data_IF_022995124567
#
_entry.id   IF_022995124567
#
_cell.length_a   1.000
_cell.length_b   1.000
_cell.length_c   1.000
_cell.angle_alpha   90.00
_cell.angle_beta   90.00
_cell.angle_gamma   90.00
#
_symmetry.space_group_name_H-M   'P 1'
#
loop_
_entity.id
_entity.type
_entity.pdbx_description
1 polymer ?
#
# COMPACT_ATOMS: atom_id res chain seq x y z
N UNK A 1 6.50 0.23 15.58
CA UNK A 1 6.64 -1.28 14.82
C UNK A 1 7.31 -2.53 15.64
N UNK A 2 8.43 -1.80 15.86
CA UNK A 2 9.78 -3.09 16.05
C UNK A 2 9.19 -3.56 17.69
N UNK A 3 8.31 -2.75 18.39
CA UNK A 3 8.01 -3.07 20.44
C UNK A 3 7.01 -4.03 19.56
N UNK A 4 5.98 -3.71 18.56
CA UNK A 4 5.00 -4.42 18.52
C UNK A 4 5.57 -5.89 18.06
N UNK A 5 6.11 -6.22 17.24
CA UNK A 5 6.59 -6.97 16.67
C UNK A 5 7.66 -7.89 17.79
N UNK A 6 8.23 -7.42 18.55
CA UNK A 6 8.85 -7.93 19.47
C UNK A 6 7.92 -8.60 20.50
N UNK A 7 6.77 -7.79 20.94
CA UNK A 7 5.53 -8.62 21.78
C UNK A 7 4.82 -9.32 21.18
N UNK A 8 4.87 -9.39 20.34
CA UNK A 8 3.88 -10.48 18.86
C UNK A 8 4.77 -11.79 19.31
N UNK A 9 6.25 -11.73 19.54
CA UNK A 9 7.14 -13.03 19.10
C UNK A 9 7.45 -13.43 20.50
N UNK A 10 7.32 -12.92 21.66
CA UNK A 10 7.15 -13.28 22.56
C UNK A 10 5.76 -13.67 23.49
N UNK A 11 4.76 -12.89 23.16
CA UNK A 11 3.41 -13.75 23.61
C UNK A 11 3.25 -14.76 22.66
N UNK A 12 3.25 -15.18 21.53
CA UNK A 12 2.71 -16.29 20.73
C UNK A 12 1.61 -15.74 20.30
N UNK A 13 1.51 -14.20 19.46
CA UNK A 13 0.28 -13.83 19.34
C UNK A 13 -0.27 -13.81 17.86
N UNK A 14 0.46 -14.14 17.22
CA UNK A 14 0.41 -14.72 15.77
C UNK A 14 -0.06 -16.42 15.55
N UNK A 15 -1.01 -16.60 14.86
CA UNK A 15 -1.11 -17.99 14.20
C UNK A 15 -0.64 -18.89 14.16
N UNK A 16 0.69 -18.19 13.25
CA UNK A 16 1.62 -19.04 12.50
C UNK A 16 3.19 -18.25 13.41
N UNK A 17 4.39 -19.43 14.04
CA UNK A 17 5.30 -19.15 14.86
C UNK A 17 5.47 -17.84 14.22
N UNK A 18 5.68 -16.61 14.63
CA UNK A 18 6.41 -15.98 14.25
C UNK A 18 8.19 -15.86 14.56
N UNK A 19 8.81 -16.53 13.53
CA UNK A 19 10.32 -16.48 13.75
C UNK A 19 10.65 -15.36 15.06
N UNK A 20 11.60 -15.77 16.00
CA UNK A 20 13.03 -14.63 16.36
C UNK A 20 13.74 -13.92 15.10
N UNK A 21 14.14 -14.70 13.92
CA UNK A 21 14.25 -13.65 12.36
C UNK A 21 13.59 -13.03 12.03
N UNK A 22 12.17 -12.83 11.89
CA UNK A 22 11.72 -12.00 11.98
C UNK A 22 11.74 -10.62 12.34
N UNK A 23 11.95 -10.71 13.52
CA UNK A 23 12.20 -9.33 14.05
C UNK A 23 14.04 -8.60 14.01
N UNK A 24 14.56 -9.89 14.27
CA UNK A 24 16.01 -9.41 13.29
C UNK A 24 15.91 -8.30 11.96
N UNK A 25 14.95 -9.19 11.06
CA UNK A 25 15.38 -8.52 10.01
C UNK A 25 14.57 -7.43 9.75
N UNK A 26 13.58 -7.34 10.46
CA UNK A 26 12.69 -5.93 10.09
C UNK A 26 13.63 -5.24 11.03
N UNK A 27 14.45 -5.18 12.34
CA UNK A 27 15.69 -3.77 12.54
C UNK A 27 16.38 -3.56 11.35
N UNK A 28 16.82 -4.84 11.30
CA UNK A 28 17.75 -4.42 9.95
C UNK A 28 17.57 -3.40 9.36
N UNK A 29 16.19 -3.89 8.32
CA UNK A 29 15.56 -2.86 7.36
C UNK A 29 15.06 -1.33 7.72
N UNK A 30 15.05 -1.53 9.05
CA UNK A 30 14.61 -0.18 9.93
C UNK A 30 16.00 1.02 10.10
N UNK A 31 16.94 0.21 10.47
CA UNK A 31 18.35 0.74 10.44
C UNK A 31 18.47 1.20 9.39
N UNK A 32 18.71 0.63 7.94
CA UNK A 32 19.10 0.07 6.24
C UNK A 32 18.33 1.76 5.77
N UNK A 33 17.44 2.05 6.33
CA UNK A 33 15.96 2.58 5.65
C UNK A 33 16.19 4.14 6.20
N UNK A 34 16.56 4.05 7.67
CA UNK A 34 17.03 5.66 8.34
C UNK A 34 18.37 5.24 7.36
N UNK A 35 19.26 5.21 7.30
CA UNK A 35 20.45 5.41 6.47
C UNK A 35 20.09 5.85 4.87
N UNK A 36 19.46 5.30 4.11
CA UNK A 36 18.99 5.66 2.94
C UNK A 36 18.41 7.19 3.15
N UNK A 37 17.05 7.09 4.07
CA UNK A 37 16.49 9.02 4.33
C UNK A 37 17.44 9.52 4.52
N UNK A 38 18.25 9.69 5.43
CA UNK A 38 19.56 10.27 5.78
C UNK A 38 20.81 10.46 4.38
N UNK A 39 21.12 9.78 3.57
CA UNK A 39 21.51 9.87 2.62
C UNK A 39 20.47 10.76 1.52
N UNK A 40 19.30 10.30 1.15
CA UNK A 40 18.49 11.02 -0.10
C UNK A 40 18.17 12.36 0.86
N UNK A 41 17.93 12.76 1.68
CA UNK A 41 17.80 14.10 3.09
C UNK A 41 19.16 14.73 2.29
N UNK A 42 20.44 14.45 2.16
CA UNK A 42 21.32 15.28 1.98
C UNK A 42 21.78 15.81 0.29
N UNK A 43 20.75 14.66 -0.76
CA UNK A 43 20.86 14.99 -2.06
C UNK A 43 19.66 15.90 -2.63
N UNK A 44 20.35 16.86 -3.97
CA UNK A 44 19.34 17.37 -4.07
C UNK A 44 18.18 16.28 -4.93
N UNK A 45 16.85 16.32 -5.10
CA UNK A 45 15.85 15.53 -5.68
C UNK A 45 15.94 15.76 -7.14
N UNK A 46 16.58 17.04 -7.55
CA UNK A 46 17.04 17.09 -8.80
C UNK A 46 18.14 16.38 -9.57
N UNK A 47 18.95 15.76 -8.75
CA UNK A 47 20.09 15.25 -9.55
C UNK A 47 18.98 14.09 -9.61
N UNK A 48 18.85 13.04 -8.62
CA UNK A 48 17.84 12.04 -8.39
C UNK A 48 17.52 11.53 -9.60
N UNK A 49 16.20 12.38 -9.87
CA UNK A 49 15.38 12.47 -11.02
C UNK A 49 16.19 12.21 -12.06
N UNK A 50 17.26 12.72 -12.42
CA UNK A 50 17.79 12.56 -13.68
C UNK A 50 18.46 11.19 -14.03
N UNK A 51 18.75 10.17 -12.87
CA UNK A 51 18.63 9.06 -13.17
C UNK A 51 17.58 8.04 -13.60
N UNK A 52 16.25 8.84 -13.79
CA UNK A 52 14.60 8.06 -14.07
C UNK A 52 15.53 7.16 -15.20
N UNK A 53 16.17 7.39 -16.12
CA UNK A 53 16.31 6.20 -17.57
C UNK A 53 17.11 4.98 -17.21
N UNK A 54 17.56 4.75 -15.76
CA UNK A 54 18.40 4.14 -15.07
C UNK A 54 17.37 3.52 -14.07
N UNK A 55 16.57 4.05 -13.26
CA UNK A 55 16.04 3.05 -11.67
C UNK A 55 14.64 2.64 -12.39
N UNK A 56 13.54 3.63 -13.59
CA UNK A 56 13.00 3.22 -14.13
C UNK A 56 12.51 2.23 -14.78
N UNK A 57 13.46 1.95 -15.62
CA UNK A 57 13.78 0.94 -16.43
C UNK A 57 14.40 -0.46 -15.45
N UNK A 58 15.00 -0.34 -14.50
CA UNK A 58 15.04 -1.42 -13.45
C UNK A 58 14.28 -1.79 -12.77
N UNK A 59 13.59 -0.99 -12.26
CA UNK A 59 12.37 -1.41 -11.63
C UNK A 59 11.25 -1.92 -12.15
N UNK A 60 11.34 -2.15 -13.76
CA UNK A 60 10.06 -2.62 -14.70
C UNK A 60 10.85 -3.91 -14.73
N UNK A 61 11.98 -3.96 -15.01
CA UNK A 61 12.78 -5.49 -14.95
C UNK A 61 12.46 -6.21 -14.43
N UNK A 62 12.70 -5.68 -12.55
CA UNK A 62 12.51 -6.36 -11.55
C UNK A 62 11.49 -7.18 -11.70
N UNK A 63 10.36 -6.18 -11.71
CA UNK A 63 9.23 -6.63 -11.97
C UNK A 63 8.76 -7.78 -12.94
N UNK A 64 9.62 -7.69 -14.11
CA UNK A 64 9.28 -8.54 -15.04
C UNK A 64 9.68 -10.05 -14.29
N UNK A 65 11.18 -9.72 -13.80
CA UNK A 65 11.50 -11.14 -13.39
C UNK A 65 10.89 -12.19 -12.25
N UNK A 66 9.76 -11.41 -11.73
CA UNK A 66 8.93 -12.26 -11.17
C UNK A 66 8.28 -13.05 -11.87
N UNK A 67 7.91 -13.39 -13.32
CA UNK A 67 7.26 -14.09 -14.23
C UNK A 67 8.05 -15.22 -14.46
N UNK A 68 9.72 -15.26 -14.11
CA UNK A 68 10.71 -16.53 -14.40
C UNK A 68 10.84 -17.55 -13.09
N UNK A 69 11.62 -18.38 -13.19
CA UNK A 69 11.89 -19.07 -11.74
C UNK A 69 12.17 -18.56 -10.48
N UNK A 70 12.71 -17.62 -10.32
CA UNK A 70 12.80 -16.15 -8.98
C UNK A 70 11.69 -16.08 -8.62
N UNK A 71 10.63 -16.03 -9.13
CA UNK A 71 9.65 -15.32 -8.60
C UNK A 71 8.82 -16.53 -7.80
N UNK A 72 7.93 -16.38 -6.70
CA UNK A 72 7.17 -16.91 -5.73
C UNK A 72 6.23 -16.82 -5.53
N UNK A 73 5.25 -17.52 -5.57
CA UNK A 73 3.94 -17.42 -5.37
C UNK A 73 3.41 -17.41 -3.26
N UNK A 74 3.04 -16.34 -3.01
CA UNK A 74 2.49 -16.04 -1.38
C UNK A 74 0.87 -15.47 -1.71
N UNK A 75 0.20 -16.11 -1.38
CA UNK A 75 -1.26 -15.99 -0.82
C UNK A 75 -2.28 -15.78 -1.98
N UNK A 76 -1.08 -17.00 -3.11
CA UNK A 76 -2.40 -17.14 -4.21
C UNK A 76 -1.69 -15.63 -5.59
N UNK A 77 -0.97 -14.73 -5.31
CA UNK A 77 0.07 -13.68 -6.01
C UNK A 77 1.69 -14.16 -6.43
N UNK A 78 2.11 -13.52 -7.22
CA UNK A 78 3.05 -14.44 -7.98
C UNK A 78 4.01 -12.97 -8.21
N UNK A 79 4.18 -12.37 -7.02
CA UNK A 79 4.51 -10.94 -6.48
C UNK A 79 6.05 -10.66 -6.38
N UNK A 80 6.21 -11.50 -5.42
CA UNK A 80 7.88 -11.99 -4.67
C UNK A 80 8.81 -12.14 -5.59
N UNK A 81 10.07 -12.04 -5.12
CA UNK A 81 11.10 -12.57 -5.67
C UNK A 81 12.03 -13.13 -4.78
N UNK A 82 12.31 -14.47 -4.81
CA UNK A 82 13.24 -15.09 -4.14
C UNK A 82 14.94 -14.48 -4.28
N UNK A 83 15.40 -14.15 -3.18
CA UNK A 83 16.90 -13.28 -3.23
C UNK A 83 17.82 -14.71 -2.64
N UNK A 84 17.43 -15.70 -1.97
CA UNK A 84 17.62 -16.67 -1.14
C UNK A 84 17.87 -16.21 0.30
N UNK A 85 18.48 -15.09 0.71
CA UNK A 85 19.25 -14.71 1.97
C UNK A 85 17.29 -13.45 2.45
N UNK A 86 16.76 -13.15 1.51
CA UNK A 86 15.37 -12.42 1.90
C UNK A 86 14.67 -12.54 0.64
N UNK A 87 13.37 -12.48 0.34
CA UNK A 87 11.87 -11.70 -0.27
C UNK A 87 12.00 -10.78 -0.80
N UNK A 88 11.94 -10.61 -2.33
CA UNK A 88 11.89 -8.97 -2.38
C UNK A 88 10.37 -8.70 -3.45
N UNK A 89 9.76 -7.37 -3.04
CA UNK A 89 8.71 -7.11 -3.55
C UNK A 89 8.99 -6.15 -4.34
N UNK A 90 9.17 -6.51 -5.97
CA UNK A 90 9.29 -5.54 -6.83
C UNK A 90 8.53 -4.35 -7.40
N UNK A 91 7.35 -4.39 -6.83
CA UNK A 91 6.61 -3.79 -6.67
C UNK A 91 6.50 -2.41 -5.72
N UNK A 92 7.22 -2.35 -5.12
CA UNK A 92 7.12 -1.35 -3.84
C UNK A 92 8.40 -0.62 -4.43
N UNK A 93 9.58 -0.76 -5.07
CA UNK A 93 10.50 -0.19 -5.67
C UNK A 93 9.79 0.71 -7.31
N UNK A 94 8.82 -0.07 -8.04
CA UNK A 94 7.78 0.30 -8.65
C UNK A 94 7.54 1.64 -8.58
N UNK A 95 6.60 1.32 -7.53
CA UNK A 95 5.92 2.49 -7.02
C UNK A 95 6.66 3.83 -6.92
N UNK A 96 7.90 3.27 -6.11
CA UNK A 96 8.73 5.09 -5.82
C UNK A 96 9.16 5.11 -7.67
N UNK A 97 9.80 4.40 -8.44
CA UNK A 97 9.80 5.14 -9.62
C UNK A 97 8.69 5.85 -10.35
N UNK A 98 7.45 4.92 -10.53
CA UNK A 98 6.40 6.00 -11.10
C UNK A 98 6.19 7.11 -10.47
N UNK A 99 6.27 7.34 -9.15
CA UNK A 99 5.49 8.64 -8.31
C UNK A 99 6.51 9.46 -8.59
N UNK A 100 7.84 9.22 -8.65
CA UNK A 100 9.24 9.92 -9.55
C UNK A 100 9.07 10.41 -11.21
N UNK A 101 9.12 9.76 -11.84
CA UNK A 101 8.54 9.24 -13.31
C UNK A 101 7.69 10.30 -13.47
N UNK A 102 6.53 10.32 -12.84
CA UNK A 102 5.01 11.17 -13.13
C UNK A 102 5.20 11.95 -12.81
N UNK A 103 5.70 12.34 -11.21
CA UNK A 103 6.00 13.87 -10.95
C UNK A 103 6.54 14.81 -11.95
N UNK A 104 7.56 13.85 -12.78
CA UNK A 104 8.60 14.61 -13.96
C UNK A 104 7.74 15.07 -15.15
N UNK A 105 6.67 13.45 -15.31
CA UNK A 105 6.37 14.35 -16.55
C UNK A 105 5.24 15.27 -16.39
N UNK A 106 4.57 14.88 -15.65
CA UNK A 106 3.38 16.08 -15.01
C UNK A 106 3.94 17.57 -15.05
N UNK A 107 5.23 17.73 -14.22
CA UNK A 107 6.10 18.93 -14.03
C UNK A 107 6.18 19.45 -15.37
N UNK A 108 6.91 18.54 -16.80
CA UNK A 108 7.07 18.87 -17.98
C UNK A 108 5.77 19.13 -18.64
N UNK A 109 4.87 18.81 -18.91
CA UNK A 109 3.31 18.77 -19.15
C UNK A 109 2.35 20.45 -18.94
N UNK A 110 3.00 20.88 -17.57
CA UNK A 110 2.69 21.76 -17.19
C UNK A 110 1.48 22.54 -17.25
N UNK A 111 0.33 23.45 -17.46
CA UNK A 111 -0.75 24.20 -18.20
C UNK A 111 -1.25 23.34 -19.02
N UNK A 112 -0.27 23.17 -19.89
CA UNK A 112 -0.49 21.92 -20.95
C UNK A 112 -1.39 20.32 -20.29
N UNK A 113 -1.68 20.06 -19.50
CA UNK A 113 -2.61 19.16 -18.61
C UNK A 113 -3.82 18.51 -19.55
N UNK A 114 -4.29 19.58 -20.09
CA UNK A 114 -5.34 19.48 -20.52
C UNK A 114 -5.68 19.31 -22.07
N UNK A 115 -4.88 19.09 -22.97
CA UNK A 115 -4.77 18.52 -24.20
C UNK A 115 -5.27 16.81 -23.84
N UNK A 116 -5.83 16.77 -24.80
CA UNK A 116 -6.22 15.40 -25.34
C UNK A 116 -5.29 14.40 -25.40
N UNK A 117 -3.74 14.75 -25.99
CA UNK A 117 -2.55 13.62 -26.45
C UNK A 117 -1.74 13.62 -24.70
N UNK A 118 -1.55 14.80 -23.98
CA UNK A 118 -1.60 15.01 -22.66
C UNK A 118 -1.65 13.80 -21.69
N UNK A 119 -2.55 13.77 -22.01
CA UNK A 119 -4.17 12.85 -20.89
C UNK A 119 -3.94 11.53 -21.43
N UNK A 120 -3.74 11.53 -22.10
CA UNK A 120 -3.67 10.07 -23.32
C UNK A 120 -1.88 9.46 -22.88
N UNK A 121 -1.59 9.98 -23.37
CA UNK A 121 0.15 9.86 -22.57
C UNK A 121 0.69 9.40 -21.37
N UNK A 122 -0.54 10.99 -20.14
CA UNK A 122 -0.16 10.42 -18.89
C UNK A 122 -1.46 9.05 -18.41
N UNK A 123 -2.12 8.72 -18.94
CA UNK A 123 -3.01 7.48 -19.03
C UNK A 123 -1.88 6.26 -19.49
N UNK A 124 -1.13 6.11 -20.70
CA UNK A 124 -0.66 5.26 -21.40
C UNK A 124 0.75 5.38 -19.97
N UNK A 125 0.94 6.12 -19.11
CA UNK A 125 2.33 6.02 -18.52
C UNK A 125 2.11 5.39 -17.13
N UNK A 126 1.11 5.36 -16.77
CA UNK A 126 0.24 4.53 -15.38
C UNK A 126 0.12 3.29 -15.87
N UNK A 127 -0.51 3.06 -17.32
CA UNK A 127 -1.02 2.04 -17.42
C UNK A 127 0.29 0.60 -17.61
N UNK A 128 1.63 1.00 -17.87
CA UNK A 128 2.40 0.32 -17.59
C UNK A 128 3.01 -0.59 -16.32
N UNK A 129 2.90 0.47 -15.06
CA UNK A 129 2.72 -0.53 -13.74
C UNK A 129 1.63 -1.22 -13.46
N UNK A 130 0.55 -0.42 -13.66
CA UNK A 130 -0.75 -1.29 -13.85
C UNK A 130 -0.99 -2.52 -14.15
N UNK A 131 -1.09 -2.69 -14.92
CA UNK A 131 -0.62 -3.90 -16.12
C UNK A 131 -0.13 -4.82 -15.73
N UNK A 132 1.90 -4.59 -15.33
CA UNK A 132 2.40 -5.28 -14.69
C UNK A 132 1.64 -6.32 -13.34
N UNK A 133 1.53 -5.16 -12.11
CA UNK A 133 1.28 -5.83 -11.34
C UNK A 133 -0.05 -6.54 -11.14
N UNK A 134 -1.41 -6.19 -12.10
CA UNK A 134 -2.14 -7.20 -12.46
C UNK A 134 -2.45 -8.50 -12.97
N UNK A 135 -0.99 -8.38 -13.48
CA UNK A 135 -0.61 -9.82 -14.44
C UNK A 135 0.56 -10.67 -13.67
N UNK A 136 1.13 -9.99 -12.20
CA UNK A 136 1.16 -10.55 -11.09
C UNK A 136 0.04 -11.77 -10.10
N UNK A 137 -1.06 -11.15 -10.41
CA UNK A 137 -2.38 -11.33 -9.60
C UNK A 137 -2.44 -10.30 -8.23
N UNK A 138 -1.26 -9.05 -7.96
CA UNK A 138 -1.82 -8.00 -7.00
C UNK A 138 -2.91 -6.82 -7.18
N UNK A 139 -4.08 -7.19 -7.39
CA UNK A 139 -4.91 -6.43 -7.50
C UNK A 139 -4.73 -4.99 -6.26
N UNK A 140 -4.37 -5.30 -5.13
CA UNK A 140 -4.21 -4.28 -3.59
C UNK A 140 -2.96 -3.53 -4.64
N UNK A 141 -1.70 -4.11 -4.81
CA UNK A 141 -0.80 -2.84 -5.10
C UNK A 141 -1.38 -2.09 -6.57
N UNK A 142 -2.23 -2.61 -7.40
CA UNK A 142 -2.70 -2.11 -8.79
C UNK A 142 -3.46 -1.35 -8.47
N UNK A 143 -4.67 -1.45 -7.12
CA UNK A 143 -5.47 -0.05 -7.03
C UNK A 143 -4.57 0.74 -6.06
N UNK A 144 -3.59 0.34 -5.59
CA UNK A 144 -2.51 2.09 -5.07
C UNK A 144 -2.31 2.56 -6.12
N UNK A 145 -1.64 2.01 -6.89
CA UNK A 145 -1.18 2.90 -8.74
C UNK A 145 -2.38 3.29 -8.76
N UNK A 146 -3.57 2.85 -9.10
CA UNK A 146 -4.50 3.92 -9.37
C UNK A 146 -5.29 5.25 -8.73
N UNK A 147 -4.69 4.93 -7.74
CA UNK A 147 -4.99 6.45 -6.79
C UNK A 147 -3.98 7.15 -6.36
N UNK A 148 -2.73 6.57 -6.63
CA UNK A 148 -1.63 7.71 -6.88
C UNK A 148 -2.07 8.38 -7.83
N UNK A 149 -2.19 7.61 -9.61
CA UNK A 149 -2.31 8.65 -10.34
C UNK A 149 -3.75 9.17 -10.55
N UNK A 150 -4.93 8.73 -10.03
CA UNK A 150 -5.70 10.06 -9.65
C UNK A 150 -5.97 10.73 -8.76
N UNK A 151 -4.68 10.84 -7.59
CA UNK A 151 -4.46 12.06 -7.05
C UNK A 151 -3.43 12.97 -7.19
N UNK A 152 -2.85 12.59 -8.11
CA UNK A 152 -1.60 13.56 -8.80
C UNK A 152 -2.63 14.07 -9.27
N UNK A 153 -3.14 13.38 -10.57
CA UNK A 153 -3.57 14.14 -11.92
C UNK A 153 -4.75 15.47 -11.90
N UNK A 154 -5.11 15.09 -10.06
CA UNK A 154 -6.39 15.99 -9.98
C UNK A 154 -5.76 17.53 -9.03
N UNK A 155 -4.45 17.06 -8.42
CA UNK A 155 -3.81 17.68 -7.82
C UNK A 155 -2.62 18.33 -9.02
N UNK A 156 -2.56 18.25 -10.34
CA UNK A 156 -2.45 18.94 -11.46
C UNK A 156 -3.12 19.51 -12.08
N UNK A 157 -4.58 19.51 -11.50
CA UNK A 157 -5.61 20.76 -12.87
C UNK A 157 -6.20 19.82 -13.62
N UNK A 158 -6.34 18.62 -13.83
CA UNK A 158 -7.05 17.75 -14.87
C UNK A 158 -8.70 18.34 -15.02
N UNK A 159 -9.20 18.70 -15.99
CA UNK A 159 -10.59 19.12 -16.10
C UNK A 159 -11.58 18.04 -15.99
N UNK A 160 -12.65 18.94 -15.61
CA UNK A 160 -13.84 18.06 -15.30
C UNK A 160 -14.36 17.45 -16.67
N UNK A 161 -13.56 17.66 -17.64
CA UNK A 161 -14.23 17.18 -18.97
C UNK A 161 -13.86 15.89 -19.13
N UNK A 162 -12.82 15.64 -18.57
CA UNK A 162 -12.17 14.18 -18.65
C UNK A 162 -12.52 13.38 -17.28
N UNK A 163 -12.62 13.89 -15.83
CA UNK A 163 -13.52 13.43 -15.04
C UNK A 163 -14.65 12.84 -15.02
N UNK A 164 -15.74 13.75 -15.63
CA UNK A 164 -17.12 13.41 -15.15
C UNK A 164 -17.27 12.34 -16.60
N UNK A 165 -16.72 12.15 -17.48
CA UNK A 165 -17.19 10.97 -18.28
C UNK A 165 -16.38 9.80 -17.77
N UNK A 166 -15.64 9.67 -17.12
CA UNK A 166 -14.92 8.35 -15.85
C UNK A 166 -15.67 8.11 -14.51
N UNK A 167 -16.24 8.89 -14.37
CA UNK A 167 -17.16 8.67 -13.39
C UNK A 167 -18.74 8.10 -13.86
N UNK A 168 -18.82 8.50 -15.05
CA UNK A 168 -20.04 8.04 -15.48
C UNK A 168 -20.07 6.49 -16.11
N UNK A 169 -18.65 6.48 -16.29
CA UNK A 169 -18.18 5.26 -16.63
C UNK A 169 -17.89 4.10 -15.99
N UNK A 170 -17.60 4.62 -14.60
CA UNK A 170 -17.07 3.64 -13.57
C UNK A 170 -17.85 2.42 -13.08
N UNK A 171 -19.04 2.71 -12.95
CA UNK A 171 -20.39 1.75 -12.51
C UNK A 171 -20.18 0.72 -13.54
N UNK A 172 -20.39 1.02 -14.94
CA UNK A 172 -20.27 -0.15 -16.23
C UNK A 172 -18.92 -0.42 -16.43
N UNK A 173 -17.65 -0.08 -16.04
CA UNK A 173 -16.42 -0.64 -15.76
C UNK A 173 -16.25 -1.62 -14.62
N UNK A 174 -16.87 -1.53 -13.55
CA UNK A 174 -16.86 -2.32 -12.27
C UNK A 174 -17.78 -3.61 -12.31
N UNK A 175 -19.03 -3.13 -13.15
CA UNK A 175 -19.86 -4.25 -13.56
C UNK A 175 -19.28 -5.10 -14.30
N UNK A 176 -18.43 -4.74 -15.26
CA UNK A 176 -17.97 -5.57 -16.48
C UNK A 176 -17.11 -6.40 -16.30
N UNK A 177 -16.08 -5.55 -15.07
CA UNK A 177 -15.18 -6.22 -14.16
C UNK A 177 -15.31 -7.64 -13.10
N UNK A 178 -16.45 -7.10 -12.58
CA UNK A 178 -17.48 -8.03 -11.58
C UNK A 178 -17.89 -9.46 -12.29
N UNK A 179 -18.07 -9.49 -13.60
CA UNK A 179 -19.23 -10.46 -14.18
C UNK A 179 -18.06 -11.04 -15.48
N UNK A 180 -17.12 -10.20 -15.30
CA UNK A 180 -16.40 -10.76 -16.64
C UNK A 180 -14.92 -11.11 -16.44
N UNK A 181 -14.31 -10.46 -15.69
CA UNK A 181 -12.56 -10.24 -15.20
C UNK A 181 -12.62 -11.25 -13.98
N UNK A 182 -13.27 -10.79 -13.04
CA UNK A 182 -12.69 -11.20 -11.58
C UNK A 182 -13.50 -12.69 -11.15
N UNK A 183 -12.36 -13.35 -10.71
CA UNK A 183 -12.19 -14.96 -10.59
C UNK A 183 -13.22 -14.67 -8.97
N UNK A 184 -13.47 -16.39 -9.30
CA UNK A 184 -14.44 -16.73 -8.11
C UNK A 184 -14.21 -15.95 -6.57
N UNK A 185 -12.78 -16.21 -5.70
CA UNK A 185 -11.83 -16.26 -4.76
C UNK A 185 -11.80 -14.54 -4.77
N UNK A 186 -11.58 -13.63 -5.90
CA UNK A 186 -11.52 -12.46 -5.75
C UNK A 186 -13.20 -11.52 -5.16
N UNK A 187 -14.06 -12.61 -6.22
CA UNK A 187 -15.58 -11.68 -5.42
C UNK A 187 -15.63 -12.17 -4.26
N UNK A 188 -15.41 -13.81 -3.66
CA UNK A 188 -15.34 -13.75 -2.23
C UNK A 188 -14.99 -12.65 -1.48
N UNK A 189 -14.05 -12.21 -1.94
CA UNK A 189 -13.26 -11.23 -1.05
C UNK A 189 -14.23 -9.76 -0.57
N UNK A 190 -15.10 -9.60 -1.79
CA UNK A 190 -16.11 -8.56 -1.65
C UNK A 190 -17.20 -8.98 -1.08
N UNK A 191 -17.66 -9.94 -1.23
CA UNK A 191 -19.07 -10.49 -0.61
C UNK A 191 -18.89 -10.72 1.11
N UNK A 192 -18.01 -11.24 1.46
CA UNK A 192 -17.45 -11.44 3.09
C UNK A 192 -17.56 -10.38 3.64
N UNK A 193 -16.96 -9.41 3.25
CA UNK A 193 -17.61 -7.49 3.41
C UNK A 193 -18.95 -7.73 4.52
N UNK A 194 -20.36 -8.28 3.45
CA UNK A 194 -21.53 -8.29 3.99
C UNK A 194 -21.74 -9.40 4.80
N UNK A 195 -21.35 -10.49 4.64
CA UNK A 195 -21.62 -12.00 5.17
C UNK A 195 -20.72 -11.91 5.47
N UNK A 196 -19.66 -12.40 6.39
CA UNK A 196 -18.44 -13.24 7.10
C UNK A 196 -18.74 -14.53 6.79
N UNK A 197 -20.02 -15.06 7.32
CA UNK A 197 -20.18 -16.58 7.33
C UNK A 197 -20.48 -17.37 6.26
N UNK A 198 -19.79 -16.57 4.70
CA UNK A 198 -19.88 -17.08 3.63
C UNK A 198 -18.46 -18.00 3.09
N UNK A 199 -17.32 -17.57 4.13
CA UNK A 199 -16.25 -18.41 4.14
C UNK A 199 -16.05 -18.31 5.50
N UNK A 200 -16.15 -19.22 6.46
CA UNK A 200 -16.01 -19.09 7.92
C UNK A 200 -14.57 -19.53 8.66
N UNK A 201 -14.12 -20.38 7.42
CA UNK A 201 -12.55 -20.66 7.43
C UNK A 201 -11.47 -20.02 6.76
N UNK A 202 -11.07 -19.18 5.70
CA UNK A 202 -10.85 -18.57 5.03
C UNK A 202 -10.98 -17.02 5.11
N UNK A 203 -10.93 -15.82 4.11
CA UNK A 203 -11.08 -14.76 4.44
C UNK A 203 -12.11 -14.03 5.18
N UNK A 204 -13.57 -14.52 5.39
CA UNK A 204 -14.62 -14.02 6.60
C UNK A 204 -13.72 -14.60 7.80
N UNK A 205 -12.77 -15.43 8.04
CA UNK A 205 -12.48 -15.60 9.25
C UNK A 205 -11.13 -14.77 9.84
N UNK A 206 -10.30 -14.55 8.78
CA UNK A 206 -9.60 -13.37 9.04
C UNK A 206 -10.23 -11.95 9.25
N UNK A 207 -11.15 -11.76 8.66
CA UNK A 207 -11.64 -10.48 9.11
C UNK A 207 -12.48 -10.15 10.72
N UNK A 208 -13.63 -11.58 10.97
CA UNK A 208 -13.99 -11.68 12.05
C UNK A 208 -13.22 -12.10 12.75
N UNK A 209 -11.88 -12.71 13.16
CA UNK A 209 -10.82 -12.98 14.01
C UNK A 209 -10.77 -11.44 14.67
N UNK A 210 -10.12 -10.89 13.29
CA UNK A 210 -9.54 -9.41 13.64
C UNK A 210 -10.43 -8.48 14.22
N UNK A 211 -11.89 -8.53 14.02
CA UNK A 211 -12.71 -7.22 14.71
C UNK A 211 -12.68 -7.26 15.85
N UNK A 212 -13.33 -9.11 15.96
CA UNK A 212 -13.22 -9.66 17.91
C UNK A 212 -12.17 -9.64 18.58
N UNK A 213 -10.69 -9.65 17.47
CA UNK A 213 -9.49 -8.71 18.59
C UNK A 213 -9.24 -7.51 18.93
N UNK A 214 -9.53 -6.71 17.59
CA UNK A 214 -9.50 -4.99 18.12
C UNK A 214 -10.45 -4.70 19.18
N UNK A 215 -11.57 -5.12 19.27
CA UNK A 215 -12.09 -5.03 20.39
C UNK A 215 -12.43 -5.88 21.75
N UNK A 216 -11.71 -6.50 21.85
CA UNK A 216 -11.15 -7.55 23.33
C UNK A 216 -10.14 -6.68 23.84
N UNK A 217 -9.18 -5.71 22.84
CA UNK A 217 -8.61 -4.58 24.51
C UNK A 217 -9.50 -3.47 24.79
N UNK A 218 -10.87 -3.55 24.36
CA UNK A 218 -11.41 -2.15 24.95
C UNK A 218 -11.11 -1.19 25.13
N UNK A 219 -10.74 0.23 25.88
CA UNK A 219 -10.44 1.48 25.92
C UNK A 219 -9.21 1.21 26.57
N UNK A 220 -8.39 0.37 27.39
CA UNK A 220 -7.04 0.74 27.97
C UNK A 220 -6.00 -0.55 26.92
N UNK A 221 -6.39 -1.42 26.82
CA UNK A 221 -6.04 -2.43 26.00
C UNK A 221 -5.45 -3.30 27.21
N UNK A 222 -4.80 -4.51 27.04
CA UNK A 222 -4.31 -5.67 27.80
C UNK A 222 -2.77 -5.74 27.88
N UNK A 223 -2.01 -4.60 27.47
CA UNK A 223 -1.05 -4.38 27.73
C UNK A 223 0.32 -4.75 26.45
N UNK A 224 1.45 -4.67 26.93
CA UNK A 224 1.91 -5.59 25.87
C UNK A 224 2.60 -6.37 26.03
N UNK A 225 3.52 -7.04 27.53
CA UNK A 225 3.63 -8.08 27.87
C UNK A 225 2.84 -8.76 28.76
N UNK A 226 1.88 -9.75 28.56
CA UNK A 226 1.17 -10.74 29.31
C UNK A 226 -0.53 -10.52 29.62
N UNK A 227 -0.86 -9.84 28.12
CA UNK A 227 -2.59 -10.14 28.13
C UNK A 227 -2.37 -11.50 27.48
N UNK A 228 -4.42 -11.89 27.89
CA UNK A 228 -4.04 -13.21 26.53
C UNK A 228 -4.80 -12.54 25.39
N UNK A 229 -3.81 -12.46 24.66
CA UNK A 229 -4.33 -12.29 23.01
C UNK A 229 -5.02 -13.23 21.93
N UNK A 230 -5.73 -12.63 21.45
CA UNK A 230 -6.33 -13.98 20.39
C UNK A 230 -5.41 -13.41 19.45
N UNK A 231 -5.32 -14.97 18.67
CA UNK A 231 -4.21 -15.11 17.72
C UNK A 231 -4.99 -14.69 16.37
N UNK A 232 -4.34 -13.41 15.46
CA UNK A 232 -4.76 -12.95 14.27
C UNK A 232 -4.19 -13.81 13.31
N UNK A 233 -4.73 -14.31 12.30
CA UNK A 233 -3.64 -14.43 11.10
C UNK A 233 -2.50 -13.23 10.75
N UNK A 234 -1.77 -13.44 10.12
CA UNK A 234 -1.07 -12.12 9.57
C UNK A 234 -0.85 -10.98 10.73
N UNK A 235 -0.83 -10.56 11.94
CA UNK A 235 -0.79 -10.18 13.17
C UNK A 235 0.50 -9.05 13.05
N UNK A 236 1.65 -10.22 12.05
CA UNK A 236 2.82 -9.54 12.32
C UNK A 236 2.91 -8.32 10.92
N UNK A 237 1.92 -8.89 9.82
CA UNK A 237 1.88 -7.47 8.64
C UNK A 237 0.61 -6.97 8.49
N UNK A 238 0.09 -7.60 7.62
CA UNK A 238 -1.13 -6.94 7.39
C UNK A 238 -2.00 -6.17 8.39
N UNK A 239 -2.16 -7.21 9.26
CA UNK A 239 -3.06 -6.75 10.78
C UNK A 239 -2.31 -6.32 11.77
N UNK A 240 -1.46 -6.19 11.56
CA UNK A 240 -0.42 -5.34 12.71
C UNK A 240 -1.62 -4.06 13.61
N UNK A 241 -2.20 -3.74 13.51
CA UNK A 241 -3.00 -2.53 13.79
C UNK A 241 -4.20 -3.32 14.59
N UNK A 242 -4.67 -4.51 14.21
CA UNK A 242 -5.56 -5.05 15.50
C UNK A 242 -4.99 -5.55 16.39
N UNK A 243 -3.48 -5.88 16.44
CA UNK A 243 -2.41 -6.32 17.92
C UNK A 243 -2.16 -5.01 18.42
N UNK A 244 -2.16 -3.58 17.78
CA UNK A 244 -2.12 -2.12 18.42
C UNK A 244 -3.44 -2.15 19.09
N UNK A 245 -4.94 -2.42 18.98
CA UNK A 245 -6.22 -3.00 19.69
C UNK A 245 -6.18 -3.41 20.67
N UNK A 246 -5.43 -4.35 20.53
CA UNK A 246 -5.37 -5.52 21.75
C UNK A 246 -4.67 -5.20 22.92
N UNK A 247 -3.32 -4.31 22.35
CA UNK A 247 -2.21 -3.91 23.52
C UNK A 247 -2.71 -2.94 24.34
N UNK A 248 -3.30 -1.62 23.23
CA UNK A 248 -3.11 -0.31 23.92
C UNK A 248 -4.78 0.24 23.73
N UNK A 249 -5.81 -0.78 23.23
CA UNK A 249 -6.99 -0.31 23.47
C UNK A 249 -7.51 0.85 22.36
N UNK A 250 -8.42 0.97 22.57
CA UNK A 250 -9.26 2.64 21.39
C UNK A 250 -8.26 3.23 21.90
N UNK A 251 -7.42 3.76 22.92
CA UNK A 251 -6.70 4.90 23.05
C UNK A 251 -5.36 4.97 22.21
N UNK A 252 -5.12 3.79 21.92
CA UNK A 252 -4.01 3.22 21.59
C UNK A 252 -4.39 3.33 20.09
N UNK A 253 -5.44 2.67 19.98
CA UNK A 253 -5.75 3.05 18.23
C UNK A 253 -6.01 4.70 17.79
N UNK A 254 -6.59 5.10 18.34
CA UNK A 254 -7.05 6.93 17.78
C UNK A 254 -5.33 7.44 18.14
N UNK A 255 -4.14 7.24 18.90
CA UNK A 255 -3.21 7.31 19.19
C UNK A 255 -2.40 7.17 17.57
N UNK A 256 -1.97 5.97 17.12
CA UNK A 256 -1.65 5.43 16.17
C UNK A 256 -2.51 6.33 14.50
N UNK A 257 -3.69 6.43 14.60
CA UNK A 257 -4.29 7.25 13.61
C UNK A 257 -3.93 8.45 13.34
N UNK A 258 -4.11 9.23 14.59
CA UNK A 258 -3.73 10.83 14.90
C UNK A 258 -2.30 11.03 14.26
N UNK A 259 -1.39 9.69 14.26
CA UNK A 259 0.12 9.97 13.94
C UNK A 259 0.02 9.66 12.50
N UNK A 260 -0.37 8.98 11.98
CA UNK A 260 -0.42 8.30 10.35
C UNK A 260 -1.54 9.79 9.70
N UNK A 261 -2.48 9.94 10.53
CA UNK A 261 -2.92 11.51 9.73
C UNK A 261 -1.91 12.61 9.63
N UNK A 262 -1.46 13.02 11.10
CA UNK A 262 -0.28 13.82 11.27
C UNK A 262 0.70 13.96 9.66
N UNK A 263 1.24 12.70 9.51
CA UNK A 263 2.17 12.58 8.59
C UNK A 263 1.70 12.82 7.15
N UNK A 264 0.12 12.56 6.76
CA UNK A 264 -0.27 12.65 5.63
C UNK A 264 -0.76 14.32 5.45
N UNK A 265 -0.92 14.92 6.50
CA UNK A 265 -0.77 16.11 6.72
C UNK A 265 0.11 17.18 6.36
N UNK A 266 1.40 16.52 7.26
CA UNK A 266 2.82 17.05 6.89
C UNK A 266 3.37 17.18 5.77
N UNK A 267 3.14 15.74 4.67
CA UNK A 267 3.68 15.59 3.53
C UNK A 267 2.82 16.71 2.72
N UNK A 268 1.25 16.45 2.52
CA UNK A 268 0.53 17.64 2.00
C UNK A 268 0.83 18.96 2.20
N UNK A 269 1.67 19.61 3.50
CA UNK A 269 1.54 20.30 3.62
C UNK A 269 2.77 21.13 3.21
N UNK A 270 3.75 20.07 3.25
CA UNK A 270 5.30 20.04 2.05
C UNK A 270 5.22 19.97 1.30
N UNK A 271 4.27 19.65 0.39
CA UNK A 271 4.10 19.82 -1.09
C UNK A 271 3.27 21.29 -1.32
N UNK A 272 2.62 21.88 -0.90
CA UNK A 272 2.78 23.73 -1.06
C UNK A 272 3.51 24.38 -1.00
N UNK A 273 4.64 24.27 -0.12
CA UNK A 273 6.17 25.19 -0.06
C UNK A 273 7.11 24.73 -0.63
N UNK A 274 6.64 23.46 -1.47
CA UNK A 274 7.87 22.90 -2.49
C UNK A 274 8.07 24.10 -3.51
N UNK A 275 9.99 23.92 -3.84
CA UNK A 275 10.34 24.75 -4.50
C UNK A 275 10.17 25.15 -5.80
N UNK A 276 9.64 23.61 -6.44
CA UNK A 276 9.22 24.12 -7.93
C UNK A 276 8.22 22.62 -7.74
N UNK A 277 7.11 22.84 -9.13
CA UNK A 277 6.54 21.57 -9.22
C UNK A 277 6.47 20.06 -8.90
N UNK A 278 8.13 19.71 -9.85
CA UNK A 278 8.85 18.47 -9.79
C UNK A 278 8.55 18.42 -7.95
N UNK A 279 8.91 19.10 -7.28
CA UNK A 279 9.05 18.60 -5.89
C UNK A 279 7.57 18.49 -5.13
N UNK A 280 7.03 19.14 -5.54
CA UNK A 280 5.23 19.23 -5.12
C UNK A 280 4.44 18.30 -5.56
N UNK A 281 4.62 17.55 -7.13
CA UNK A 281 4.20 16.35 -7.03
C UNK A 281 5.05 15.18 -6.71
N UNK A 282 6.33 15.27 -6.31
CA UNK A 282 7.05 14.06 -5.83
C UNK A 282 6.13 13.87 -4.35
N UNK A 283 6.41 15.19 -3.53
CA UNK A 283 4.97 14.89 -2.77
C UNK A 283 4.01 14.92 -2.08
N UNK A 284 2.82 15.00 -3.91
CA UNK A 284 1.67 14.80 -3.76
C UNK A 284 1.59 13.47 -4.34
N UNK A 285 2.60 12.52 -5.15
CA UNK A 285 2.40 11.26 -5.14
C UNK A 285 2.83 10.95 -3.65
N UNK A 286 3.82 10.81 -2.91
CA UNK A 286 4.07 10.26 -1.51
C UNK A 286 3.11 9.89 -0.63
N UNK A 287 2.02 11.07 -0.80
CA UNK A 287 1.22 11.18 -0.08
C UNK A 287 -0.07 10.30 -0.07
N UNK A 288 -0.58 10.60 -1.87
CA UNK A 288 -0.87 9.86 -2.31
C UNK A 288 -0.91 8.06 -2.03
N UNK A 289 0.13 7.48 -1.97
CA UNK A 289 0.76 6.38 -2.11
C UNK A 289 0.13 5.86 -0.35
N UNK A 290 0.70 6.75 0.52
CA UNK A 290 0.94 6.89 2.10
C UNK A 290 -0.27 6.97 2.94
N UNK A 291 -1.20 7.73 2.37
CA UNK A 291 -2.79 7.69 2.46
C UNK A 291 -3.46 6.82 2.15
N UNK A 292 -3.35 6.30 0.67
CA UNK A 292 -3.80 4.95 0.51
C UNK A 292 -3.89 3.72 1.27
N UNK A 293 -2.28 3.54 1.43
CA UNK A 293 -1.58 2.31 2.27
C UNK A 293 -2.73 2.67 3.64
N UNK A 294 -2.47 3.36 4.25
CA UNK A 294 -3.33 3.57 5.40
C UNK A 294 -4.89 3.75 5.13
N UNK A 295 -5.70 4.11 4.17
CA UNK A 295 -6.90 3.92 4.53
C UNK A 295 -7.35 2.82 4.21
N UNK A 296 -6.50 1.58 3.01
CA UNK A 296 -6.82 0.49 2.43
C UNK A 296 -6.89 -0.47 3.80
N UNK A 297 -5.78 -0.34 4.23
CA UNK A 297 -5.26 -1.43 5.57
C UNK A 297 -5.89 -1.04 7.07
N UNK A 298 -6.38 -0.13 7.22
CA UNK A 298 -7.41 0.02 8.10
C UNK A 298 -9.01 -0.03 7.95
N UNK A 299 -9.35 0.25 6.99
CA UNK A 299 -10.22 -0.38 6.31
C UNK A 299 -10.24 -1.58 6.28
N UNK A 300 -9.81 -2.48 5.60
CA UNK A 300 -9.49 -3.81 6.13
C UNK A 300 -9.44 -4.58 7.16
N UNK A 301 -9.15 -3.83 8.24
CA UNK A 301 -9.13 -4.49 9.83
C UNK A 301 -10.25 -3.80 10.49
N UNK A 302 -11.45 -2.81 10.00
CA UNK A 302 -12.22 -2.28 10.45
C UNK A 302 -13.41 -3.21 9.39
N UNK A 303 -12.85 -3.99 8.67
CA UNK A 303 -14.41 -4.55 7.48
C UNK A 303 -14.61 -3.70 6.70
N UNK A 304 -13.87 -2.62 6.56
CA UNK A 304 -14.77 -1.50 5.11
C UNK A 304 -14.79 -2.25 4.01
N UNK A 305 -13.17 -2.29 3.95
CA UNK A 305 -12.78 -2.67 2.82
C UNK A 305 -11.93 -4.04 2.36
N UNK A 306 -12.30 -4.88 1.54
CA UNK A 306 -11.83 -6.13 1.26
C UNK A 306 -10.32 -6.44 1.80
N UNK A 307 -10.28 -8.10 2.34
CA UNK A 307 -8.60 -8.13 2.32
C UNK A 307 -8.04 -8.18 1.32
N UNK A 308 -6.80 -7.30 1.00
CA UNK A 308 -6.25 -7.14 -0.10
C UNK A 308 -4.56 -7.37 -0.43
N UNK A 309 -4.33 -7.27 1.27
CA UNK A 309 -2.70 -7.70 1.52
C UNK A 309 -2.07 -6.61 1.20
N UNK A 310 -2.76 -5.49 1.71
CA UNK A 310 -1.71 -3.85 1.68
C UNK A 310 -0.94 -3.91 2.89
N UNK A 311 0.06 -3.36 3.40
CA UNK A 311 0.75 -3.04 4.85
C UNK A 311 0.49 -1.81 4.63
N UNK A 312 0.24 -1.51 6.28
CA UNK A 312 0.23 -0.20 7.32
C UNK A 312 1.67 0.59 7.36
#
# INVERSE_FOLDING_TARGET
>A
SLVLLYSIVVNGAATISVSSSLYKTQAAAVIAGWIVALILSAVDYNKIIKLWVIYAPLAIILSMLVFTGMGIEVSGNRAWLDLGFMTLQPSELLKVAFITTFALHLSKVGDKINRFSNVLLLCAHVSIPILLVILQGDDGTACVFAMIFVIMMFSAGISWKYILPCIVALPFALWFVWVKVMQPYQKMRFLVLFDDELDPQGIGYHQRVSKTALGSGQIFGKGLFGGDYLKVPEAANDFIFTYVGQCFGFIGCIAVIAVLTYVCLKIMADSKIAKDDLGKYICVGIYAMFSTHCILNLGMVFGLTPVIGVPL
#
